data_IF_320455730673
#
_entry.id   IF_320455730673
#
_cell.length_a   1.000
_cell.length_b   1.000
_cell.length_c   1.000
_cell.angle_alpha   90.00
_cell.angle_beta   90.00
_cell.angle_gamma   90.00
#
_symmetry.space_group_name_H-M   'P 1'
#
loop_
_entity.id
_entity.type
_entity.pdbx_description
1 polymer ?
#
# COMPACT_ATOMS: atom_id res chain seq x y z
N UNK A 1 -73.66 -26.67 -7.72
CA UNK A 1 -72.37 -25.86 -9.23
C UNK A 1 -72.24 -24.20 -8.52
N UNK A 2 -71.29 -24.20 -7.48
CA UNK A 2 -70.59 -22.79 -7.10
C UNK A 2 -69.45 -23.11 -6.08
N UNK A 3 -68.32 -22.47 -6.81
CA UNK A 3 -67.28 -22.59 -6.30
C UNK A 3 -66.60 -21.47 -5.75
N UNK A 4 -66.55 -21.57 -4.43
CA UNK A 4 -65.76 -20.29 -3.88
C UNK A 4 -64.15 -20.25 -3.55
N UNK A 5 -63.83 -19.45 -4.55
CA UNK A 5 -62.34 -19.06 -4.56
C UNK A 5 -61.83 -18.96 -3.10
N UNK A 6 -60.83 -19.41 -2.65
CA UNK A 6 -60.07 -18.81 -1.64
C UNK A 6 -58.78 -18.56 -2.33
N UNK A 7 -58.93 -16.86 -2.16
CA UNK A 7 -57.37 -16.15 -2.85
C UNK A 7 -56.49 -16.28 -1.16
N UNK A 8 -55.65 -17.18 -1.90
CA UNK A 8 -54.28 -16.97 -1.14
C UNK A 8 -53.50 -15.31 -1.11
N UNK A 9 -52.67 -14.77 -0.18
CA UNK A 9 -52.43 -13.78 -1.02
C UNK A 9 -50.49 -13.94 -1.22
N UNK A 10 -50.28 -13.82 -2.73
CA UNK A 10 -48.99 -13.89 -2.77
C UNK A 10 -47.98 -13.19 -1.62
N UNK A 11 -47.19 -13.68 -0.88
CA UNK A 11 -46.15 -13.26 -0.31
C UNK A 11 -45.35 -12.53 -1.13
N UNK A 12 -44.62 -11.04 -1.11
CA UNK A 12 -44.24 -9.89 -1.88
C UNK A 12 -42.97 -10.16 -1.43
N UNK A 13 -41.78 -11.28 -1.54
CA UNK A 13 -40.37 -11.42 -1.20
C UNK A 13 -39.40 -10.44 -1.91
N UNK A 14 -39.43 -9.30 -1.57
CA UNK A 14 -38.76 -8.14 -0.87
C UNK A 14 -36.78 -8.96 -1.41
N UNK A 15 -36.68 -9.14 -2.33
CA UNK A 15 -35.47 -9.69 -2.47
C UNK A 15 -34.43 -8.42 -2.54
N UNK A 16 -33.64 -8.58 -1.19
CA UNK A 16 -32.73 -7.54 -0.92
C UNK A 16 -31.43 -7.62 -1.55
N UNK A 17 -31.01 -6.74 -2.39
CA UNK A 17 -30.29 -6.81 -3.44
C UNK A 17 -28.79 -6.41 -2.27
N UNK A 18 -28.71 -7.38 -1.61
CA UNK A 18 -26.91 -7.50 -1.25
C UNK A 18 -26.02 -6.15 -1.98
N UNK A 19 -26.04 -5.11 -2.30
CA UNK A 19 -24.92 -4.63 -3.07
C UNK A 19 -23.67 -5.20 -2.03
N UNK A 20 -22.63 -6.10 -2.35
CA UNK A 20 -21.80 -6.45 -2.54
C UNK A 20 -20.65 -5.70 -2.24
N UNK A 21 -19.88 -4.27 -1.80
CA UNK A 21 -19.22 -3.89 -2.64
C UNK A 21 -17.60 -4.30 -2.86
N UNK A 22 -17.27 -4.98 -4.14
CA UNK A 22 -16.56 -5.37 -4.90
C UNK A 22 -15.31 -4.64 -4.21
N UNK A 23 -14.14 -4.57 -3.19
CA UNK A 23 -13.19 -4.25 -3.20
C UNK A 23 -12.23 -4.97 -3.76
N UNK A 24 -11.32 -4.46 -4.82
CA UNK A 24 -10.40 -4.50 -5.97
C UNK A 24 -9.39 -5.49 -4.91
N UNK A 25 -8.77 -5.08 -3.76
CA UNK A 25 -7.35 -6.05 -3.11
C UNK A 25 -8.47 -7.08 -2.01
N UNK A 26 -8.21 -7.90 -1.89
CA UNK A 26 -9.01 -9.19 -0.87
C UNK A 26 -8.05 -8.61 0.45
N UNK A 27 -8.29 -9.05 1.51
CA UNK A 27 -7.52 -8.58 2.66
C UNK A 27 -6.65 -9.91 3.11
N UNK A 28 -6.18 -10.59 2.18
CA UNK A 28 -4.83 -11.47 2.22
C UNK A 28 -3.66 -10.86 1.04
N UNK A 29 -4.67 -9.62 0.05
CA UNK A 29 -3.19 -9.46 -0.62
C UNK A 29 -2.27 -8.74 -0.43
N UNK A 30 -1.36 -8.79 -0.45
CA UNK A 30 0.04 -8.25 -0.20
C UNK A 30 -0.17 -6.77 -0.56
N UNK A 31 -0.86 -6.38 -1.30
CA UNK A 31 -1.14 -4.66 -1.57
C UNK A 31 -1.84 -3.96 -0.17
N UNK A 32 -1.35 -3.13 0.40
CA UNK A 32 -1.58 -2.05 1.62
C UNK A 32 -3.16 -1.27 0.76
N UNK A 33 -4.57 -1.84 1.39
CA UNK A 33 -5.30 -1.04 1.40
C UNK A 33 -5.91 0.18 2.09
N UNK A 34 -5.32 1.66 1.19
CA UNK A 34 -5.55 2.50 1.88
C UNK A 34 -7.11 3.10 2.25
N UNK A 35 -7.22 4.16 3.50
CA UNK A 35 -8.63 4.89 3.15
C UNK A 35 -7.94 6.20 3.81
N UNK A 36 -8.41 7.52 4.28
CA UNK A 36 -8.48 8.48 4.07
C UNK A 36 -7.64 8.79 5.63
N UNK A 37 -8.26 7.47 6.85
CA UNK A 37 -7.94 7.32 7.91
C UNK A 37 -6.45 6.97 7.91
N UNK A 38 -5.84 6.25 6.90
CA UNK A 38 -4.59 5.51 7.29
C UNK A 38 -3.55 6.52 6.57
N UNK A 39 -3.67 6.78 5.70
CA UNK A 39 -3.25 7.17 3.98
C UNK A 39 -2.06 8.17 4.43
N UNK A 40 -2.33 9.11 5.74
CA UNK A 40 -1.56 10.12 6.26
C UNK A 40 0.19 9.01 6.91
N UNK A 41 -0.31 8.15 7.71
CA UNK A 41 0.24 7.21 8.36
C UNK A 41 1.22 6.52 7.46
N UNK A 42 0.60 5.76 6.69
CA UNK A 42 0.81 4.70 5.70
C UNK A 42 2.10 5.03 4.29
N UNK A 43 1.45 6.30 4.18
CA UNK A 43 1.81 6.70 2.77
C UNK A 43 3.04 8.13 3.57
N UNK A 44 2.22 9.20 3.86
CA UNK A 44 3.04 10.45 4.10
C UNK A 44 4.49 10.21 4.86
N UNK A 45 4.08 9.29 6.15
CA UNK A 45 4.91 9.47 7.56
C UNK A 45 5.98 8.32 7.04
N UNK A 46 6.02 7.48 6.08
CA UNK A 46 6.65 6.32 5.45
C UNK A 46 7.97 7.28 5.67
N UNK A 47 8.95 6.20 6.06
CA UNK A 47 10.79 6.37 5.73
C UNK A 47 11.04 5.66 5.07
N UNK A 48 10.19 5.08 3.90
CA UNK A 48 10.61 4.69 2.86
C UNK A 48 10.17 5.02 1.25
N UNK A 49 9.85 4.50 0.59
CA UNK A 49 9.40 4.24 -0.60
C UNK A 49 7.73 3.75 -0.64
N UNK A 50 6.87 4.44 -1.12
CA UNK A 50 5.36 4.08 -1.30
C UNK A 50 4.96 4.22 -3.04
N UNK A 51 4.49 3.00 -3.36
CA UNK A 51 3.79 3.14 -4.71
C UNK A 51 2.26 2.82 -4.26
N UNK A 52 1.67 3.93 -4.89
CA UNK A 52 -0.21 4.11 -3.94
C UNK A 52 -0.79 3.84 -5.97
N UNK A 53 -1.36 3.00 -6.04
CA UNK A 53 -2.34 2.65 -6.80
C UNK A 53 -3.89 3.89 -6.73
N UNK A 54 -4.41 4.70 -7.23
CA UNK A 54 -5.40 5.24 -7.11
C UNK A 54 -6.17 4.53 -8.62
N UNK A 55 -7.24 3.68 -7.86
CA UNK A 55 -7.86 2.87 -8.55
C UNK A 55 -9.66 3.62 -8.11
N UNK A 56 -10.37 2.42 -9.56
CA UNK A 56 -12.49 2.62 -8.98
C UNK A 56 -12.57 0.88 -9.20
N UNK A 57 -13.44 0.39 -8.38
CA UNK A 57 -13.51 -1.29 -8.78
C UNK A 57 -14.35 -1.43 -9.86
N UNK A 58 -15.56 -0.54 -10.35
CA UNK A 58 -15.50 -0.92 -12.02
C UNK A 58 -14.63 -0.36 -12.99
N UNK A 59 -13.44 -0.25 -12.29
CA UNK A 59 -12.74 0.18 -14.28
C UNK A 59 -11.50 -1.05 -14.32
N UNK A 60 -12.10 -1.56 -15.56
CA UNK A 60 -11.32 -2.82 -16.08
C UNK A 60 -10.11 -2.66 -16.26
N UNK A 61 -9.50 -1.16 -16.57
CA UNK A 61 -7.98 -1.47 -16.73
C UNK A 61 -7.14 -1.48 -15.13
N UNK A 62 -8.22 -1.43 -14.31
CA UNK A 62 -7.95 -1.83 -13.02
C UNK A 62 -7.85 -2.96 -12.39
N UNK A 63 -9.20 -4.12 -13.01
CA UNK A 63 -8.83 -4.94 -12.76
C UNK A 63 -8.02 -5.72 -13.60
N UNK A 64 -7.72 -5.60 -14.77
CA UNK A 64 -6.51 -6.15 -15.17
C UNK A 64 -4.77 -5.94 -14.91
N UNK A 65 -4.78 -4.83 -13.87
CA UNK A 65 -3.54 -4.61 -13.21
C UNK A 65 -3.36 -5.61 -12.46
N UNK A 66 -4.56 -5.64 -11.25
CA UNK A 66 -4.26 -5.96 -9.84
C UNK A 66 -3.58 -7.45 -9.74
N UNK A 67 -3.94 -8.26 -10.96
CA UNK A 67 -2.25 -9.63 -10.56
C UNK A 67 -1.06 -9.03 -10.64
N UNK A 68 -0.98 -8.46 -11.32
CA UNK A 68 0.66 -7.70 -11.93
C UNK A 68 1.13 -7.09 -10.51
N UNK A 69 0.00 -5.61 -9.80
CA UNK A 69 0.38 -5.13 -8.80
C UNK A 69 0.33 -6.20 -7.80
N UNK A 70 -0.25 -7.14 -7.02
CA UNK A 70 -0.03 -7.99 -6.32
C UNK A 70 1.51 -8.54 -6.59
N UNK A 71 2.05 -9.30 -7.72
CA UNK A 71 3.43 -10.09 -7.64
C UNK A 71 4.06 -8.81 -7.66
N UNK A 72 4.46 -7.89 -8.13
CA UNK A 72 5.32 -6.17 -7.83
C UNK A 72 4.73 -6.09 -5.82
N UNK A 73 3.49 -6.16 -5.13
CA UNK A 73 3.74 -5.91 -3.93
C UNK A 73 4.39 -7.11 -2.82
N UNK A 74 4.67 -8.48 -3.82
CA UNK A 74 5.14 -9.59 -3.20
C UNK A 74 7.00 -9.75 -3.36
N UNK A 75 6.92 -9.34 -4.54
CA UNK A 75 8.90 -8.22 -4.99
C UNK A 75 9.18 -7.70 -3.96
N UNK A 76 8.62 -6.75 -4.26
CA UNK A 76 9.18 -5.32 -3.31
C UNK A 76 8.87 -5.93 -1.70
N UNK A 77 8.41 -6.66 -1.16
CA UNK A 77 7.70 -7.17 -0.22
C UNK A 77 9.14 -6.64 1.23
N UNK A 78 8.74 -5.75 2.22
CA UNK A 78 9.96 -5.45 3.11
C UNK A 78 10.79 -4.13 2.92
N UNK A 79 10.77 -4.11 1.74
CA UNK A 79 11.76 -3.03 0.89
C UNK A 79 10.87 -1.81 0.29
N UNK A 80 9.97 -1.90 -0.29
CA UNK A 80 9.06 -1.05 -0.87
C UNK A 80 6.96 -0.70 -0.51
N UNK A 81 6.66 0.04 0.29
CA UNK A 81 4.72 -0.15 0.79
C UNK A 81 4.55 -0.09 -0.82
N UNK A 82 3.92 -1.17 -1.40
CA UNK A 82 3.37 -1.13 -2.98
C UNK A 82 1.16 -1.07 -2.03
N UNK A 83 0.31 -0.06 -2.31
CA UNK A 83 -0.54 0.37 -1.55
C UNK A 83 -1.48 0.47 -2.82
N UNK A 84 -2.99 0.56 -2.40
CA UNK A 84 -4.00 1.27 -3.42
C UNK A 84 -5.15 2.03 -2.69
N UNK A 85 -5.68 2.89 -3.33
CA UNK A 85 -6.58 3.55 -2.75
C UNK A 85 -8.22 3.36 -3.77
N UNK A 86 -9.34 3.62 -2.73
CA UNK A 86 -10.20 3.47 -4.36
C UNK A 86 -10.43 5.31 -4.28
N UNK A 87 -10.31 5.84 -5.21
CA UNK A 87 -10.65 7.19 -5.53
C UNK A 87 -11.56 7.30 -5.69
N UNK A 88 -12.55 7.03 -6.53
CA UNK A 88 -14.28 6.98 -6.72
C UNK A 88 -14.88 7.12 -5.36
N UNK A 89 -14.45 6.27 -4.23
CA UNK A 89 -14.99 6.56 -2.85
C UNK A 89 -14.01 7.52 -2.26
N UNK A 90 -13.16 7.91 -2.82
CA UNK A 90 -12.79 9.08 -2.06
C UNK A 90 -12.52 10.72 -2.51
N UNK A 91 -13.20 10.56 -3.17
CA UNK A 91 -12.30 12.03 -4.43
C UNK A 91 -12.08 12.85 -3.73
N UNK A 92 -12.40 13.95 -3.12
CA UNK A 92 -11.21 14.58 -2.00
C UNK A 92 -9.98 14.71 -2.27
N UNK A 93 -9.32 13.07 -1.84
CA UNK A 93 -8.08 12.58 -1.49
C UNK A 93 -7.58 12.78 -3.39
N UNK A 94 -8.30 11.93 -4.02
CA UNK A 94 -8.12 11.71 -5.49
C UNK A 94 -7.62 13.12 -6.40
N UNK A 95 -8.12 14.04 -5.26
CA UNK A 95 -8.64 15.76 -6.38
C UNK A 95 -6.97 16.35 -5.81
N UNK A 96 -6.82 16.22 -4.36
CA UNK A 96 -5.61 16.86 -3.55
C UNK A 96 -4.37 16.38 -4.42
N UNK A 97 -4.44 15.20 -5.42
CA UNK A 97 -3.39 14.63 -5.72
C UNK A 97 -3.31 14.66 -7.39
N UNK A 98 -4.49 15.23 -7.65
CA UNK A 98 -4.64 15.98 -8.94
C UNK A 98 -4.99 14.49 -9.89
N UNK A 99 -5.36 13.18 -9.75
CA UNK A 99 -5.79 11.99 -10.17
C UNK A 99 -7.03 12.55 -11.38
N UNK A 100 -7.08 12.09 -12.21
CA UNK A 100 -7.93 12.64 -13.47
C UNK A 100 -8.72 11.62 -13.97
N UNK A 101 -8.20 10.06 -13.80
CA UNK A 101 -8.31 9.40 -14.51
C UNK A 101 -7.79 7.53 -14.00
N UNK A 102 -7.97 6.30 -14.23
CA UNK A 102 -7.86 5.09 -13.70
C UNK A 102 -7.09 4.30 -14.68
N UNK A 103 -6.52 3.33 -14.01
CA UNK A 103 -5.49 3.57 -12.43
C UNK A 103 -4.46 4.60 -12.86
N UNK A 104 -4.50 5.33 -11.87
CA UNK A 104 -3.00 6.28 -12.31
C UNK A 104 -2.15 5.93 -10.52
N UNK A 105 -0.79 5.60 -10.91
CA UNK A 105 0.14 5.02 -10.13
C UNK A 105 0.95 6.17 -9.56
N UNK A 106 0.55 6.76 -8.09
CA UNK A 106 2.11 7.83 -7.58
C UNK A 106 3.27 6.94 -6.64
N UNK A 107 4.28 7.50 -6.58
CA UNK A 107 5.14 7.12 -5.91
C UNK A 107 5.62 8.35 -5.12
N UNK A 108 5.44 7.75 -3.52
CA UNK A 108 6.19 8.57 -2.41
C UNK A 108 7.52 8.09 -2.03
N UNK A 109 8.11 9.56 -1.29
CA UNK A 109 9.44 8.78 -1.39
C UNK A 109 10.07 9.98 -0.44
N UNK A 110 10.15 9.96 1.11
CA UNK A 110 9.99 10.53 2.04
C UNK A 110 11.00 11.89 1.96
N UNK A 111 10.38 12.93 2.31
CA UNK A 111 10.52 14.23 2.03
C UNK A 111 10.51 14.63 0.55
N UNK A 112 9.88 14.21 -0.35
CA UNK A 112 10.03 14.74 -1.28
C UNK A 112 8.46 14.63 -2.46
N UNK A 113 8.05 15.61 -3.18
CA UNK A 113 6.81 16.35 -3.62
C UNK A 113 7.01 14.37 -4.61
N UNK A 114 5.30 13.84 -4.43
CA UNK A 114 5.15 12.54 -5.13
C UNK A 114 5.09 12.74 -6.60
N UNK A 115 5.58 11.98 -7.27
CA UNK A 115 5.63 11.36 -9.10
C UNK A 115 5.14 10.78 -9.41
N UNK A 116 4.66 10.96 -10.58
CA UNK A 116 3.61 10.15 -11.32
C UNK A 116 4.57 8.85 -12.24
N UNK A 117 3.70 7.61 -12.18
CA UNK A 117 4.79 6.52 -12.42
C UNK A 117 4.13 6.26 -14.02
N UNK A 118 4.96 6.64 -14.78
CA UNK A 118 4.57 6.38 -16.60
C UNK A 118 4.95 5.23 -17.45
N UNK A 119 5.85 4.72 -16.47
CA UNK A 119 6.53 3.34 -16.83
C UNK A 119 5.71 2.53 -17.66
N UNK A 120 5.83 1.25 -18.16
CA UNK A 120 5.02 -0.28 -18.23
C UNK A 120 4.61 -1.11 -17.10
N UNK A 121 3.25 -1.02 -17.62
CA UNK A 121 2.50 -1.73 -16.46
C UNK A 121 2.64 -3.09 -15.95
N UNK A 122 4.02 -3.30 -15.67
CA UNK A 122 4.53 -4.84 -16.08
C UNK A 122 5.59 -4.87 -14.56
N UNK A 123 5.71 -6.36 -14.24
CA UNK A 123 6.31 -6.41 -12.85
C UNK A 123 8.13 -5.75 -12.81
N UNK A 124 8.44 -5.93 -13.88
CA UNK A 124 10.03 -5.55 -13.98
C UNK A 124 10.45 -4.27 -14.08
N UNK A 125 9.27 -3.36 -14.78
CA UNK A 125 9.53 -1.87 -15.34
C UNK A 125 9.13 -1.41 -13.58
N UNK A 126 7.98 -1.74 -12.90
CA UNK A 126 7.76 -1.18 -11.78
C UNK A 126 8.97 -1.32 -10.76
N UNK A 127 9.68 -2.45 -10.66
CA UNK A 127 10.28 -3.15 -9.46
C UNK A 127 11.79 -2.64 -9.99
N UNK A 128 12.09 -1.99 -11.15
CA UNK A 128 13.16 -1.31 -11.17
C UNK A 128 12.92 0.08 -11.37
N UNK A 129 11.99 0.87 -11.40
CA UNK A 129 11.54 2.38 -11.20
C UNK A 129 11.59 2.04 -9.49
N UNK A 130 11.27 1.13 -8.78
CA UNK A 130 11.56 0.85 -7.21
C UNK A 130 12.62 1.34 -6.59
N UNK A 131 13.37 0.47 -7.49
CA UNK A 131 15.26 0.59 -6.74
C UNK A 131 15.80 1.82 -7.40
N UNK A 132 15.69 2.59 -8.29
CA UNK A 132 15.68 3.75 -8.61
C UNK A 132 15.37 4.96 -7.69
N UNK A 133 14.15 4.94 -7.20
CA UNK A 133 13.30 5.57 -6.10
C UNK A 133 14.18 5.49 -4.80
N UNK A 134 14.84 3.75 -4.30
CA UNK A 134 15.52 3.57 -3.08
C UNK A 134 16.77 3.80 -3.19
N UNK A 135 17.76 3.75 -4.40
CA UNK A 135 18.90 4.02 -4.86
C UNK A 135 18.98 6.05 -4.22
N UNK A 136 17.97 6.39 -5.04
CA UNK A 136 18.37 7.99 -5.31
C UNK A 136 17.53 8.69 -3.19
N UNK A 137 16.74 8.32 -2.53
CA UNK A 137 16.31 7.95 -1.23
C UNK A 137 17.72 7.85 -0.39
N UNK A 138 18.38 6.05 -0.80
CA UNK A 138 19.77 6.10 0.29
C UNK A 138 20.54 7.66 0.15
N UNK A 139 20.76 7.83 -1.49
CA UNK A 139 22.02 9.10 -1.55
C UNK A 139 21.41 10.30 -0.93
N UNK A 140 20.62 10.22 -1.00
CA UNK A 140 19.80 11.89 0.00
C UNK A 140 20.51 11.70 1.15
N UNK A 141 20.04 10.69 2.17
CA UNK A 141 20.27 10.07 3.36
C UNK A 141 21.99 10.40 3.65
N UNK A 142 22.63 9.95 2.76
CA UNK A 142 24.06 9.93 2.71
C UNK A 142 24.60 11.21 2.70
N UNK A 143 24.49 12.10 1.82
CA UNK A 143 24.34 13.40 1.64
C UNK A 143 23.66 14.01 2.68
N UNK A 144 23.09 13.14 4.03
CA UNK A 144 22.94 14.33 4.91
C UNK A 144 21.48 15.13 5.17
N UNK A 145 20.56 15.20 3.77
CA UNK A 145 19.45 16.15 3.55
C UNK A 145 18.18 15.01 3.94
N UNK A 146 18.65 15.24 5.65
CA UNK A 146 17.00 15.27 6.25
C UNK A 146 16.44 16.15 6.23
N UNK A 147 14.59 15.27 5.47
CA UNK A 147 13.35 16.36 5.33
C UNK A 147 12.79 16.52 7.28
N UNK A 148 13.27 17.88 7.02
CA UNK A 148 12.17 18.27 8.17
C UNK A 148 12.27 17.78 9.67
N UNK A 149 12.60 18.36 10.38
CA UNK A 149 12.40 18.21 11.70
C UNK A 149 13.14 17.97 12.82
N UNK A 150 13.51 19.08 13.13
CA UNK A 150 14.35 19.35 14.76
C UNK A 150 13.68 19.10 15.85
N UNK A 151 14.19 18.07 16.44
CA UNK A 151 14.62 18.43 18.06
C UNK A 151 15.64 17.09 18.29
N UNK A 152 16.50 17.53 18.81
CA UNK A 152 17.29 16.91 19.78
C UNK A 152 16.39 15.99 20.94
N UNK A 153 16.15 14.81 20.67
CA UNK A 153 15.33 13.58 21.76
C UNK A 153 16.34 12.90 21.34
N UNK A 154 17.48 12.26 22.28
CA UNK A 154 18.47 11.39 22.37
C UNK A 154 17.17 10.29 21.96
N UNK A 155 18.00 9.39 20.76
CA UNK A 155 17.49 8.48 20.31
C UNK A 155 17.88 7.27 21.19
N UNK A 156 16.97 6.50 21.88
CA UNK A 156 17.54 5.07 22.39
C UNK A 156 18.71 4.32 20.98
N UNK A 157 19.50 4.46 21.81
CA UNK A 157 20.49 3.92 20.52
C UNK A 157 19.59 3.05 19.52
N UNK A 158 20.47 3.70 18.23
CA UNK A 158 19.42 3.13 16.76
C UNK A 158 20.23 2.00 16.00
N UNK A 159 20.83 1.46 16.91
CA UNK A 159 20.78 -0.63 17.15
C UNK A 159 20.26 -1.02 18.10
N UNK A 160 19.79 -2.11 17.74
CA UNK A 160 18.75 -2.90 18.74
C UNK A 160 19.87 -4.38 19.47
N UNK A 161 20.44 -4.10 20.57
CA UNK A 161 21.17 -5.21 21.03
C UNK A 161 20.50 -6.73 20.52
N UNK A 162 21.27 -7.38 19.70
CA UNK A 162 20.44 -8.75 19.52
C UNK A 162 21.30 -9.98 20.81
N UNK A 163 20.79 -10.95 21.07
CA UNK A 163 21.45 -12.03 21.94
C UNK A 163 20.52 -12.90 21.69
N UNK A 164 21.49 -14.75 22.04
CA UNK A 164 20.69 -15.73 21.97
C UNK A 164 19.28 -16.08 21.84
N UNK A 165 18.71 -14.81 23.00
CA UNK A 165 17.35 -14.89 23.75
C UNK A 165 16.54 -14.61 22.20
N UNK A 166 16.77 -13.40 21.54
CA UNK A 166 15.84 -12.72 20.82
C UNK A 166 16.48 -13.08 19.08
N UNK A 167 17.35 -13.21 18.46
CA UNK A 167 17.84 -13.31 17.11
C UNK A 167 17.15 -13.83 16.49
N UNK A 168 16.56 -15.06 16.79
CA UNK A 168 15.76 -15.63 15.95
C UNK A 168 14.27 -14.98 15.80
N UNK A 169 13.76 -14.72 16.79
CA UNK A 169 12.88 -14.19 17.11
C UNK A 169 12.89 -12.58 16.08
N UNK A 170 13.97 -12.04 16.50
CA UNK A 170 13.98 -10.53 15.58
C UNK A 170 14.43 -10.67 14.54
N UNK A 171 15.16 -11.14 14.09
CA UNK A 171 15.95 -11.37 12.81
C UNK A 171 15.73 -12.50 11.96
N UNK A 172 15.67 -13.81 12.18
CA UNK A 172 15.37 -14.81 11.56
C UNK A 172 14.03 -14.97 11.27
N UNK A 173 13.10 -14.78 11.65
CA UNK A 173 11.53 -14.96 11.75
C UNK A 173 10.91 -13.27 11.13
N UNK A 174 11.94 -12.16 10.51
CA UNK A 174 11.62 -11.33 10.20
C UNK A 174 10.92 -11.36 8.81
N UNK A 175 9.87 -10.22 8.56
CA UNK A 175 10.10 -9.96 7.55
C UNK A 175 10.54 -8.40 6.68
N UNK A 176 11.24 -8.45 7.51
CA UNK A 176 12.24 -6.90 7.57
C UNK A 176 13.69 -7.28 7.02
N UNK A 177 14.00 -6.22 6.38
CA UNK A 177 15.75 -6.17 5.79
C UNK A 177 16.88 -5.58 7.16
N UNK A 178 17.64 -6.74 8.11
CA UNK A 178 18.40 -6.77 8.86
C UNK A 178 19.60 -6.35 8.66
N UNK A 179 20.27 -5.49 9.02
CA UNK A 179 22.02 -5.36 9.12
C UNK A 179 22.24 -5.37 10.43
N UNK A 180 23.26 -6.84 10.60
CA UNK A 180 24.08 -7.25 11.87
C UNK A 180 25.07 -6.95 11.89
N UNK A 181 25.67 -6.43 13.03
CA UNK A 181 27.09 -6.52 13.26
C UNK A 181 27.02 -7.25 14.35
N UNK A 182 28.67 -8.25 13.75
CA UNK A 182 28.59 -8.93 14.92
C UNK A 182 30.25 -8.22 15.52
N UNK A 183 30.34 -8.22 16.69
CA UNK A 183 31.36 -7.60 17.59
C UNK A 183 32.11 -8.30 18.66
N UNK A 184 33.02 -7.97 18.82
CA UNK A 184 34.49 -8.45 19.69
C UNK A 184 34.88 -7.74 20.21
N UNK A 185 34.80 -7.44 21.65
CA UNK A 185 35.16 -5.89 22.37
C UNK A 185 36.62 -6.33 23.28
N UNK A 186 37.30 -7.68 22.53
CA UNK A 186 38.52 -7.80 22.83
C UNK A 186 40.03 -7.16 22.40
#
# INVERSE_FOLDING_TARGET
MERSAWFLPLPLLLASLITTANALYGASSPVVQLSPSNFKSKVLNSNGVVFVEFFAPWCGHCQALTPTYEKVASVLKGVVTVAALDADAHKSLAQEYGIKGFPTIKVFVAGKQPVDYQGAREVKPMVDFAKAQIRELLKDRLDGKTAGGSSQKSEPSASIELNSKNFDDLVLKSKELWIVEFFAPW
#
